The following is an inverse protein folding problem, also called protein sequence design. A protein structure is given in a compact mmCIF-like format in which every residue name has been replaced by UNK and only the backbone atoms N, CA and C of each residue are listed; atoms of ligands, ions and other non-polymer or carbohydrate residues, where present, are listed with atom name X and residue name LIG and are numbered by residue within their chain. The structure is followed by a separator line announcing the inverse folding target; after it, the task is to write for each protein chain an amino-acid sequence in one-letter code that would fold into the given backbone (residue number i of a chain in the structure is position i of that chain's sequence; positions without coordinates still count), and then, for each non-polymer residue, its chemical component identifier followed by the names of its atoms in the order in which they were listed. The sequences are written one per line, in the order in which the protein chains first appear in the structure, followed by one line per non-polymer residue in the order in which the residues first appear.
data_IF_236159554436
#
_entry.id   IF_236159554436
#
_cell.length_a   1.000
_cell.length_b   1.000
_cell.length_c   1.000
_cell.angle_alpha   90.00
_cell.angle_beta   90.00
_cell.angle_gamma   90.00
#
_symmetry.space_group_name_H-M   'P 1'
#
loop_
_entity.id
_entity.type
_entity.pdbx_description
1 polymer ?
#
# COMPACT_ATOMS: atom_id res chain seq x y z
N UNK A 1 5.90 -4.24 22.95
CA UNK A 1 7.03 -3.24 23.24
C UNK A 1 8.11 -3.68 24.09
N UNK A 2 7.96 -4.33 24.98
CA UNK A 2 9.41 -5.10 26.17
C UNK A 2 10.53 -5.72 24.82
N UNK A 3 9.69 -6.55 24.24
CA UNK A 3 11.13 -7.30 23.95
C UNK A 3 11.78 -6.99 22.43
N UNK A 4 10.55 -5.45 22.22
CA UNK A 4 11.24 -4.14 20.88
C UNK A 4 12.34 -3.54 21.48
N UNK A 5 12.31 -2.65 22.87
CA UNK A 5 13.09 -2.39 23.67
C UNK A 5 14.31 -3.12 24.12
N UNK A 6 14.17 -4.34 24.55
CA UNK A 6 15.17 -5.09 25.19
C UNK A 6 16.31 -5.24 23.74
N UNK A 7 15.75 -5.75 22.41
CA UNK A 7 16.47 -5.56 21.28
C UNK A 7 17.06 -4.45 20.93
N UNK A 8 16.25 -3.77 21.25
CA UNK A 8 16.96 -2.29 20.97
C UNK A 8 18.13 -2.13 21.82
N UNK A 9 18.05 -2.19 23.12
CA UNK A 9 19.13 -2.00 24.09
C UNK A 9 20.34 -2.99 23.21
N UNK A 10 20.07 -4.29 23.04
CA UNK A 10 20.71 -5.02 22.62
C UNK A 10 21.90 -5.01 21.25
N UNK A 11 21.30 -3.75 20.64
CA UNK A 11 21.82 -3.39 19.32
C UNK A 11 22.91 -2.43 19.62
N UNK A 12 22.05 -1.37 20.39
CA UNK A 12 22.64 0.32 20.50
C UNK A 12 22.95 0.61 21.76
N UNK A 13 23.11 -0.70 22.97
CA UNK A 13 23.59 -0.08 23.82
C UNK A 13 21.86 0.63 25.01
N UNK A 14 22.65 0.57 26.47
CA UNK A 14 21.75 0.89 27.52
C UNK A 14 21.74 2.62 27.35
N UNK A 15 21.26 3.39 27.98
CA UNK A 15 20.57 4.89 27.64
C UNK A 15 19.58 5.19 28.01
N UNK A 16 19.23 6.52 27.70
CA UNK A 16 17.39 6.96 27.54
C UNK A 16 16.64 5.40 26.52
N UNK A 17 15.51 5.82 27.21
CA UNK A 17 14.36 4.98 26.67
C UNK A 17 14.08 5.62 25.04
N UNK A 18 14.22 4.80 23.93
CA UNK A 18 13.78 5.25 22.86
C UNK A 18 12.24 5.80 22.82
N UNK A 19 11.94 6.36 21.77
CA UNK A 19 10.64 7.41 21.77
C UNK A 19 10.08 6.08 20.41
N UNK A 20 8.32 5.65 20.49
CA UNK A 20 8.23 4.74 19.71
C UNK A 20 7.13 4.89 19.32
N UNK A 21 6.84 4.65 17.64
CA UNK A 21 5.53 4.90 16.64
C UNK A 21 5.56 3.84 15.50
N UNK A 22 4.16 4.09 15.58
CA UNK A 22 3.32 3.09 14.86
C UNK A 22 2.94 3.86 12.95
N UNK A 23 3.23 2.72 12.01
CA UNK A 23 2.62 3.30 10.61
C UNK A 23 1.80 1.86 10.61
N UNK A 24 0.72 2.27 10.05
CA UNK A 24 -0.21 1.01 9.26
C UNK A 24 0.60 0.18 7.99
N UNK A 25 0.34 -0.74 7.45
CA UNK A 25 0.41 -1.06 6.11
C UNK A 25 -1.02 -0.43 5.72
N UNK A 26 -1.42 -0.58 4.67
CA UNK A 26 -2.41 -0.72 4.17
C UNK A 26 -3.21 -1.64 3.31
N UNK A 27 -4.71 -1.82 2.91
CA UNK A 27 -5.28 -2.57 1.48
C UNK A 27 -5.68 -1.61 0.83
N UNK A 28 -5.81 -1.78 -0.56
CA UNK A 28 -6.92 -1.31 -1.34
C UNK A 28 -8.10 -1.87 -1.47
N UNK A 29 -9.00 -1.40 -1.09
CA UNK A 29 -10.19 -2.10 -0.93
C UNK A 29 -11.16 -2.31 -2.12
N UNK A 30 -11.04 -0.90 -3.05
CA UNK A 30 -11.16 -0.86 -4.81
C UNK A 30 -10.63 0.02 -5.56
N UNK A 31 -10.06 0.19 -6.80
CA UNK A 31 -9.70 1.06 -7.53
C UNK A 31 -8.04 1.09 -7.60
N UNK A 32 -7.72 -0.53 -8.43
CA UNK A 32 -6.61 -0.19 -8.61
C UNK A 32 -6.43 0.05 -9.70
N UNK A 33 -4.53 0.37 -9.95
CA UNK A 33 -4.15 1.19 -10.75
C UNK A 33 -4.79 2.28 -12.08
N UNK A 34 -5.29 3.00 -11.13
CA UNK A 34 -5.87 4.32 -11.11
C UNK A 34 -5.67 5.47 -10.36
N UNK A 35 -5.10 4.98 -9.31
CA UNK A 35 -4.21 6.23 -8.51
C UNK A 35 -3.55 7.66 -9.34
N UNK A 36 -2.46 6.62 -10.11
CA UNK A 36 -1.17 7.55 -11.12
C UNK A 36 -2.40 7.73 -12.17
N UNK A 37 -3.11 7.57 -12.08
CA UNK A 37 -4.52 8.03 -13.18
C UNK A 37 -5.13 9.23 -12.66
N UNK A 38 -5.20 9.61 -11.79
CA UNK A 38 -5.87 10.85 -11.34
C UNK A 38 -7.50 10.03 -10.73
N UNK A 39 -7.69 9.26 -10.49
CA UNK A 39 -8.99 8.41 -10.28
C UNK A 39 -9.19 8.66 -8.60
N UNK A 40 -10.21 7.97 -8.69
CA UNK A 40 -10.32 7.67 -7.36
C UNK A 40 -10.19 6.07 -6.95
N UNK A 41 -9.71 6.05 -5.41
CA UNK A 41 -8.89 5.26 -4.94
C UNK A 41 -9.60 4.58 -3.33
N UNK A 42 -10.04 3.24 -3.23
CA UNK A 42 -10.50 3.20 -1.59
C UNK A 42 -9.82 2.55 -1.04
N UNK A 43 -8.82 3.06 -0.28
CA UNK A 43 -7.92 2.34 0.48
C UNK A 43 -7.99 2.17 1.87
N UNK A 44 -7.67 1.60 3.05
CA UNK A 44 -7.89 1.44 3.96
C UNK A 44 -6.54 1.17 4.91
N UNK A 45 -6.04 1.45 6.01
CA UNK A 45 -4.84 1.60 6.96
C UNK A 45 -5.41 0.11 7.46
N UNK A 46 -4.29 -0.35 7.85
CA UNK A 46 -4.85 -1.78 8.48
C UNK A 46 -3.77 -2.28 10.22
N UNK A 47 -3.87 -3.04 10.58
CA UNK A 47 -3.32 -3.36 11.94
C UNK A 47 -2.24 -3.32 11.76
N UNK A 48 -1.90 -4.29 10.74
CA UNK A 48 -0.49 -4.78 10.11
C UNK A 48 0.37 -3.55 9.79
N UNK A 49 1.67 -3.51 10.24
CA UNK A 49 2.12 -2.31 10.45
C UNK A 49 4.13 -2.42 10.51
N UNK A 50 4.55 -0.90 10.76
CA UNK A 50 6.11 -0.71 11.08
C UNK A 50 6.01 -0.44 12.39
N UNK A 51 6.53 -0.89 13.27
CA UNK A 51 6.69 -0.13 15.06
C UNK A 51 8.17 0.15 14.53
N UNK A 52 8.20 1.47 14.86
CA UNK A 52 9.84 2.42 14.90
C UNK A 52 10.11 2.46 16.33
N UNK A 53 11.54 2.31 16.64
CA UNK A 53 12.34 2.94 17.76
C UNK A 53 12.83 4.14 17.57
N UNK A 54 12.91 4.83 17.76
CA UNK A 54 14.09 6.24 17.65
C UNK A 54 14.54 6.66 19.34
N UNK A 55 15.98 6.38 19.07
CA UNK A 55 16.87 7.66 19.97
C UNK A 55 17.98 8.57 19.48
N UNK A 56 17.74 9.87 19.71
CA UNK A 56 18.39 10.76 19.33
C UNK A 56 20.21 10.08 20.16
N UNK A 57 21.36 10.87 19.34
CA UNK A 57 22.18 10.56 19.75
C UNK A 57 23.14 11.66 19.64
N UNK A 58 24.03 12.06 20.49
CA UNK A 58 25.27 12.93 20.22
C UNK A 58 26.27 12.53 19.51
N UNK A 59 26.08 11.31 19.06
CA UNK A 59 27.26 10.95 18.07
C UNK A 59 27.14 11.45 16.35
N UNK A 60 28.13 11.54 15.41
CA UNK A 60 28.08 12.26 14.88
C UNK A 60 27.61 10.87 13.16
N UNK A 61 26.79 10.10 13.80
CA UNK A 61 26.24 8.75 12.81
C UNK A 61 24.96 8.80 13.05
N UNK A 62 24.05 8.12 11.91
CA UNK A 62 22.88 7.69 12.08
C UNK A 62 22.80 5.66 12.18
N UNK A 63 22.55 5.30 13.10
CA UNK A 63 22.33 3.84 13.04
C UNK A 63 21.44 3.24 12.57
N UNK A 64 20.90 2.24 11.45
CA UNK A 64 19.49 1.77 11.42
C UNK A 64 20.03 0.15 11.89
N UNK A 65 18.65 0.07 11.85
CA UNK A 65 18.51 -1.53 12.38
C UNK A 65 16.88 -2.03 11.65
N UNK A 66 16.85 -3.55 11.55
CA UNK A 66 15.69 -3.93 11.69
C UNK A 66 15.48 -5.32 11.94
N UNK A 67 14.58 -5.81 12.94
CA UNK A 67 14.21 -7.02 12.67
C UNK A 67 14.39 -7.93 11.87
N UNK A 68 13.90 -7.49 10.23
CA UNK A 68 13.93 -8.56 9.48
C UNK A 68 14.95 -8.42 8.46
N UNK A 69 16.28 -8.32 9.22
CA UNK A 69 17.48 -7.95 8.52
C UNK A 69 18.99 -7.69 9.38
N UNK A 70 19.73 -8.67 9.41
CA UNK A 70 21.19 -8.95 10.01
C UNK A 70 22.04 -7.60 10.07
N UNK A 71 22.51 -7.14 11.43
CA UNK A 71 23.08 -6.08 11.00
C UNK A 71 22.76 -4.78 11.45
N UNK A 72 23.86 -3.49 11.59
CA UNK A 72 23.41 -2.57 11.98
C UNK A 72 24.37 -1.95 10.66
N UNK A 73 23.04 -0.49 9.71
CA UNK A 73 23.46 0.06 8.98
C UNK A 73 23.96 1.14 8.94
N UNK A 74 25.23 1.54 9.53
CA UNK A 74 25.73 3.09 10.12
C UNK A 74 25.86 4.14 8.91
N UNK A 75 25.65 5.41 8.93
CA UNK A 75 25.64 6.39 8.26
C UNK A 75 25.96 7.73 8.61
N UNK A 76 27.84 8.21 8.09
CA UNK A 76 28.14 9.20 8.92
C UNK A 76 27.13 10.32 8.01
N UNK A 77 27.31 11.49 9.38
CA UNK A 77 26.30 12.29 8.87
C UNK A 77 26.79 13.76 7.91
N UNK A 78 27.92 13.54 8.03
CA UNK A 78 28.91 14.42 7.23
C UNK A 78 29.59 13.69 5.87
N UNK A 79 29.02 12.80 5.61
CA UNK A 79 28.93 12.07 4.33
C UNK A 79 28.03 11.14 3.88
N UNK A 80 26.74 11.54 4.04
CA UNK A 80 25.55 10.83 3.45
C UNK A 80 25.36 10.69 2.09
N UNK A 81 25.29 9.00 1.57
CA UNK A 81 25.42 8.90 0.25
C UNK A 81 24.17 9.77 -0.63
N UNK A 82 24.32 10.09 -1.63
CA UNK A 82 23.54 10.84 -2.51
C UNK A 82 22.56 10.34 -3.42
N UNK A 83 22.51 8.96 -3.65
CA UNK A 83 21.83 8.03 -4.48
C UNK A 83 21.91 6.87 -3.45
N UNK A 84 20.91 6.02 -3.65
CA UNK A 84 20.43 4.35 -3.48
C UNK A 84 21.52 3.91 -3.86
N UNK A 85 21.86 3.15 -2.56
CA UNK A 85 22.80 1.68 -2.61
C UNK A 85 22.38 0.39 -2.73
N UNK A 86 20.85 0.10 -2.80
CA UNK A 86 20.34 -1.07 -3.07
C UNK A 86 19.91 -1.80 -2.05
N UNK A 87 19.62 -0.92 -0.82
CA UNK A 87 19.38 -1.60 0.55
C UNK A 87 17.88 -1.04 0.97
N UNK A 88 17.41 -1.73 1.64
CA UNK A 88 16.17 -0.78 2.35
C UNK A 88 16.59 -0.30 3.30
N UNK A 89 17.71 0.64 3.82
CA UNK A 89 17.71 1.41 4.59
C UNK A 89 17.71 2.69 3.70
N UNK A 90 17.92 2.67 1.89
CA UNK A 90 17.77 3.88 1.19
C UNK A 90 16.41 4.38 1.39
N UNK A 91 15.07 3.65 1.85
CA UNK A 91 14.21 4.63 1.81
C UNK A 91 14.23 5.70 3.01
N UNK A 92 15.05 5.16 4.40
CA UNK A 92 15.43 6.27 5.13
C UNK A 92 15.82 7.17 5.12
N UNK A 93 17.40 6.98 4.03
CA UNK A 93 18.28 7.96 3.52
C UNK A 93 17.00 8.69 2.61
N UNK A 94 16.40 8.14 1.86
CA UNK A 94 15.82 9.85 0.93
C UNK A 94 14.90 10.08 1.74
N UNK A 95 14.07 9.87 2.64
CA UNK A 95 13.44 10.63 3.77
C UNK A 95 14.27 11.58 4.65
N UNK A 96 15.74 11.21 5.08
CA UNK A 96 16.60 12.27 5.72
C UNK A 96 17.00 13.27 4.48
N UNK A 97 17.57 13.15 3.41
CA UNK A 97 17.14 14.26 2.23
C UNK A 97 16.02 14.96 2.29
N UNK A 98 14.66 14.17 2.16
CA UNK A 98 13.21 14.67 1.91
C UNK A 98 13.20 15.86 3.32
N UNK A 99 13.74 15.48 4.31
CA UNK A 99 13.64 16.42 5.75
C UNK A 99 14.63 17.53 5.80
N UNK A 100 16.03 17.38 5.18
CA UNK A 100 17.19 18.01 5.31
C UNK A 100 17.22 19.29 4.40
N UNK A 101 16.20 18.71 3.17
CA UNK A 101 15.32 20.05 2.13
C UNK A 101 14.55 21.08 2.97
N UNK A 102 14.03 20.56 3.75
CA UNK A 102 12.93 21.42 4.51
C UNK A 102 13.29 22.67 5.42
N UNK A 103 15.20 22.67 5.45
CA UNK A 103 15.82 23.07 6.44
C UNK A 103 15.47 22.56 7.96
N UNK A 104 15.28 21.12 8.22
CA UNK A 104 15.80 20.58 9.29
C UNK A 104 17.04 19.60 9.81
N UNK A 105 17.80 20.48 10.53
CA UNK A 105 19.21 19.51 10.79
C UNK A 105 19.12 18.62 12.00
N UNK A 106 18.92 17.75 11.04
CA UNK A 106 18.98 16.02 11.77
C UNK A 106 20.45 15.52 12.19
N UNK A 107 20.49 15.18 13.89
CA UNK A 107 21.78 14.93 14.54
C UNK A 107 21.82 13.77 14.48
N UNK A 108 22.52 12.77 14.91
CA UNK A 108 22.80 11.49 15.14
C UNK A 108 21.98 10.84 15.43
N UNK A 109 21.31 9.60 15.66
CA UNK A 109 20.48 8.74 15.75
C UNK A 109 20.39 7.07 15.36
N UNK A 110 19.65 6.75 16.61
CA UNK A 110 19.57 5.29 16.35
C UNK A 110 17.92 4.77 15.96
N UNK A 111 17.80 3.78 14.98
CA UNK A 111 16.67 3.67 14.86
C UNK A 111 16.54 2.02 14.46
N UNK A 112 15.82 2.02 15.34
CA UNK A 112 15.62 0.23 15.60
C UNK A 112 13.73 0.12 14.95
N UNK A 113 13.71 -0.91 13.82
CA UNK A 113 12.29 -1.15 12.70
C UNK A 113 11.78 -2.55 12.96
N UNK A 114 10.75 -2.70 13.31
CA UNK A 114 10.31 -4.12 13.52
C UNK A 114 8.78 -4.27 12.84
N UNK A 115 8.65 -4.89 11.74
CA UNK A 115 7.59 -5.23 10.75
C UNK A 115 6.65 -6.07 10.79
N UNK A 116 5.57 -6.23 10.74
CA UNK A 116 4.37 -7.37 11.13
C UNK A 116 3.65 -7.15 9.57
N UNK A 117 4.01 -6.63 9.11
CA UNK A 117 3.67 -6.66 7.32
C UNK A 117 4.68 -8.13 6.41
N UNK A 118 3.70 -8.80 5.92
CA UNK A 118 4.43 -9.91 5.40
C UNK A 118 5.39 -9.48 4.26
N UNK A 119 6.18 -10.31 4.15
CA UNK A 119 7.26 -9.58 2.69
C UNK A 119 6.75 -10.26 1.59
N UNK A 120 7.35 -8.74 0.75
CA UNK A 120 6.72 -8.77 -0.98
C UNK A 120 5.23 -8.96 -1.01
N UNK A 121 4.13 -8.72 0.17
CA UNK A 121 2.66 -9.39 0.23
C UNK A 121 1.73 -7.85 -0.44
N UNK A 122 2.76 -6.66 -0.91
CA UNK A 122 1.77 -5.31 -1.80
C UNK A 122 0.87 -4.43 -0.84
N UNK A 123 1.83 -4.98 0.40
CA UNK A 123 0.30 -4.03 1.84
C UNK A 123 1.49 -3.04 2.19
N UNK A 124 1.84 -2.33 1.28
CA UNK A 124 2.73 -0.77 1.26
C UNK A 124 3.94 -0.87 2.19
N UNK A 125 4.44 -2.06 2.47
CA UNK A 125 5.87 -1.41 2.95
C UNK A 125 6.59 -0.69 2.72
N UNK A 126 6.98 -0.53 2.11
CA UNK A 126 8.13 0.89 1.62
C UNK A 126 7.59 2.24 1.88
N UNK A 127 6.20 1.92 1.59
CA UNK A 127 5.20 3.81 2.26
C UNK A 127 5.03 4.04 3.44
N UNK A 128 4.81 2.90 4.41
CA UNK A 128 4.74 2.87 5.85
C UNK A 128 5.94 2.97 6.27
N UNK A 129 7.07 2.72 6.10
CA UNK A 129 8.44 2.76 6.37
C UNK A 129 8.59 4.35 5.90
N UNK A 130 8.74 5.30 4.86
CA UNK A 130 9.10 6.57 4.26
C UNK A 130 8.13 7.11 5.63
N UNK A 131 7.04 7.19 5.53
CA UNK A 131 5.65 7.94 6.14
C UNK A 131 6.21 7.84 7.96
N UNK A 132 6.60 6.93 8.26
CA UNK A 132 7.10 6.31 9.19
C UNK A 132 8.46 6.78 10.04
N UNK A 133 9.26 6.85 9.07
CA UNK A 133 10.21 7.77 8.89
C UNK A 133 10.20 9.18 9.38
N UNK A 134 9.54 9.94 8.32
CA UNK A 134 9.20 11.06 8.09
C UNK A 134 8.60 11.94 9.35
N UNK A 135 7.91 10.55 9.53
CA UNK A 135 6.82 11.33 11.02
C UNK A 135 7.59 11.34 12.38
N UNK A 136 9.08 10.31 12.60
CA UNK A 136 9.47 10.37 13.48
C UNK A 136 10.47 11.35 13.01
N UNK A 137 11.25 11.78 12.68
CA UNK A 137 12.57 12.80 11.65
C UNK A 137 11.58 13.98 12.48
N UNK A 138 9.99 13.92 11.94
CA UNK A 138 9.81 15.70 12.69
C UNK A 138 9.31 15.77 13.98
N UNK A 139 9.28 14.59 14.50
CA UNK A 139 8.74 14.12 15.72
C UNK A 139 10.05 14.43 16.80
N UNK A 140 11.09 14.10 16.59
CA UNK A 140 12.74 14.35 16.77
C UNK A 140 13.09 15.57 16.68
N UNK A 141 13.03 15.72 15.46
CA UNK A 141 13.99 17.26 15.33
C UNK A 141 13.14 18.47 14.58
N UNK A 142 12.08 17.94 14.56
CA UNK A 142 11.16 19.17 13.73
C UNK A 142 10.93 19.97 14.76
N UNK A 143 10.62 21.06 14.56
CA UNK A 143 9.52 21.79 15.64
C UNK A 143 8.17 21.95 15.63
N UNK A 144 7.71 21.10 14.67
CA UNK A 144 6.25 20.96 14.30
C UNK A 144 6.31 19.87 13.70
N UNK A 145 5.20 19.65 13.20
CA UNK A 145 4.58 18.38 12.70
C UNK A 145 3.87 18.77 11.42
N UNK A 146 4.25 18.33 10.17
CA UNK A 146 3.52 19.00 8.62
C UNK A 146 2.26 18.05 8.65
N UNK A 147 1.29 18.59 8.17
CA UNK A 147 0.15 18.16 7.84
C UNK A 147 0.07 16.57 7.55
N UNK A 148 -0.83 15.71 7.25
CA UNK A 148 -0.94 14.58 6.35
C UNK A 148 -0.04 14.71 5.07
N UNK A 149 -1.27 14.83 4.12
CA UNK A 149 -1.19 15.73 2.78
C UNK A 149 0.18 16.31 2.47
N UNK A 150 0.76 16.73 3.53
CA UNK A 150 2.60 17.54 3.23
C UNK A 150 3.63 16.19 3.26
N UNK A 151 3.11 15.57 4.38
CA UNK A 151 4.02 14.50 4.75
C UNK A 151 4.00 13.01 3.79
N UNK A 152 2.56 12.64 3.27
CA UNK A 152 2.07 11.25 2.45
C UNK A 152 3.35 12.15 0.76
N UNK A 153 2.85 13.44 0.50
CA UNK A 153 3.03 13.78 -0.62
C UNK A 153 4.70 14.04 -0.86
N UNK A 154 5.50 14.55 0.53
CA UNK A 154 6.94 14.30 0.63
C UNK A 154 7.54 12.52 0.32
N UNK A 155 6.76 12.16 0.78
CA UNK A 155 7.07 10.43 0.78
C UNK A 155 7.15 10.19 -0.25
N UNK A 156 6.37 10.04 -1.26
CA UNK A 156 5.85 9.92 -2.54
C UNK A 156 6.78 10.18 -3.39
N UNK A 157 7.07 11.41 -3.35
CA UNK A 157 8.50 12.04 -3.92
C UNK A 157 9.65 11.44 -3.82
N UNK A 158 10.21 10.81 -2.64
CA UNK A 158 11.37 10.04 -2.08
C UNK A 158 11.34 8.83 -2.83
N UNK A 159 9.98 7.87 -3.12
CA UNK A 159 9.73 6.54 -3.59
C UNK A 159 9.77 6.99 -5.09
N UNK A 160 9.24 8.33 -5.79
CA UNK A 160 9.88 8.58 -7.29
C UNK A 160 11.01 8.82 -7.64
N UNK A 161 11.61 9.91 -6.93
CA UNK A 161 12.54 10.53 -7.19
C UNK A 161 13.92 9.82 -6.77
N UNK A 162 13.89 9.38 -5.45
CA UNK A 162 15.57 9.04 -4.84
C UNK A 162 15.43 7.16 -5.12
N UNK A 163 14.26 6.71 -4.74
CA UNK A 163 14.34 5.22 -4.85
C UNK A 163 13.66 4.61 -6.49
N UNK A 164 13.14 5.55 -7.01
CA UNK A 164 13.20 5.30 -8.30
C UNK A 164 12.03 4.65 -9.06
N UNK A 165 10.97 4.27 -8.30
CA UNK A 165 9.55 3.56 -8.47
C UNK A 165 8.38 4.86 -8.27
N UNK A 166 7.55 4.64 -9.89
CA UNK A 166 7.16 5.72 -10.10
C UNK A 166 4.95 5.14 -10.09
N UNK A 167 5.22 5.32 -8.09
CA UNK A 167 4.20 4.98 -7.66
C UNK A 167 2.79 6.67 -7.74
N UNK A 168 2.14 6.34 -7.98
CA UNK A 168 0.66 6.97 -7.08
C UNK A 168 0.65 7.48 -5.68
N UNK A 169 0.33 8.35 -5.13
CA UNK A 169 0.10 8.82 -4.22
C UNK A 169 -0.91 7.73 -3.07
N UNK A 170 -1.71 6.93 -3.66
CA UNK A 170 -2.52 6.42 -2.37
C UNK A 170 -1.93 5.83 -1.40
N UNK A 171 -0.97 4.98 -1.35
CA UNK A 171 -0.06 4.12 -0.41
C UNK A 171 0.58 4.95 0.29
N UNK A 172 1.15 6.02 0.26
CA UNK A 172 1.74 7.09 1.37
C UNK A 172 0.14 7.83 1.98
N UNK A 173 -0.54 7.95 1.29
CA UNK A 173 -1.80 8.53 1.93
C UNK A 173 -2.64 8.38 2.69
N UNK A 174 -2.66 6.72 2.02
CA UNK A 174 -3.62 5.85 3.10
C UNK A 174 -2.75 5.32 4.66
N UNK A 175 -1.67 5.31 4.74
CA UNK A 175 -0.78 4.95 5.94
C UNK A 175 -0.46 6.56 6.69
N UNK A 176 -0.47 7.47 6.02
CA UNK A 176 -0.91 8.77 7.06
C UNK A 176 -2.02 8.86 7.39
N UNK A 177 -3.10 8.96 6.54
CA UNK A 177 -4.36 9.71 7.06
C UNK A 177 -5.33 8.51 7.13
N UNK A 178 -4.74 7.29 7.25
CA UNK A 178 -6.00 6.40 7.72
C UNK A 178 -6.62 6.15 9.10
N UNK A 179 -7.75 5.76 9.12
CA UNK A 179 -8.55 6.37 10.54
C UNK A 179 -9.62 5.05 10.35
N UNK A 180 -9.24 4.53 12.13
CA UNK A 180 -10.22 3.24 12.02
C UNK A 180 -11.33 3.04 11.97
N UNK A 181 -11.74 1.96 12.04
CA UNK A 181 -13.71 1.37 11.39
C UNK A 181 -14.14 2.13 9.62
N UNK A 182 -12.86 2.82 8.96
CA UNK A 182 -13.17 3.72 7.65
C UNK A 182 -12.46 3.05 6.85
N UNK A 183 -13.59 3.49 5.65
CA UNK A 183 -12.36 2.88 4.01
C UNK A 183 -12.15 4.89 4.12
N UNK A 184 -11.55 5.14 2.67
CA UNK A 184 -11.00 6.32 2.11
C UNK A 184 -10.89 6.59 0.91
N UNK A 185 -12.50 7.19 0.56
CA UNK A 185 -12.65 7.51 -0.58
C UNK A 185 -11.69 8.92 -0.74
N UNK A 186 -10.47 8.53 -1.94
CA UNK A 186 -9.40 9.64 -2.20
C UNK A 186 -9.61 10.15 -3.69
N UNK A 187 -9.50 11.01 -3.97
CA UNK A 187 -9.68 11.99 -5.79
C UNK A 187 -7.89 11.69 -5.66
N UNK A 188 -7.05 10.76 -6.16
CA UNK A 188 -5.69 11.11 -6.23
C UNK A 188 -5.38 12.23 -7.34
N UNK A 189 -6.39 12.81 -7.86
CA UNK A 189 -6.22 14.35 -8.56
C UNK A 189 -5.79 15.32 -7.61
N UNK A 190 -7.36 15.49 -7.24
CA UNK A 190 -7.10 16.60 -6.12
C UNK A 190 -6.89 16.70 -4.47
N UNK A 191 -6.77 15.33 -4.16
CA UNK A 191 -6.48 14.82 -2.64
C UNK A 191 -7.49 15.32 -1.86
N UNK A 192 -8.41 14.92 -2.08
CA UNK A 192 -10.05 15.06 -1.59
C UNK A 192 -10.48 13.69 -0.79
N UNK A 193 -10.46 13.54 0.06
CA UNK A 193 -10.53 12.68 1.46
C UNK A 193 -11.98 12.68 1.72
N UNK A 194 -13.08 11.32 1.25
CA UNK A 194 -14.44 11.06 2.14
C UNK A 194 -14.17 9.67 3.05
N UNK A 195 -13.96 10.26 4.40
CA UNK A 195 -14.11 8.89 5.27
C UNK A 195 -15.59 8.22 5.23
N UNK A 196 -15.00 6.82 4.56
CA UNK A 196 -16.24 5.85 4.16
C UNK A 196 -16.54 5.00 5.35
N UNK A 197 -17.80 4.84 6.23
CA UNK A 197 -17.80 4.04 7.47
C UNK A 197 -17.71 2.42 6.84
N UNK A 198 -16.88 1.60 7.10
CA UNK A 198 -16.78 0.42 7.01
C UNK A 198 -17.29 -0.55 7.98
N UNK A 199 -18.54 -0.70 7.85
CA UNK A 199 -19.65 -1.53 8.94
C UNK A 199 -19.70 -2.58 7.99
N UNK A 200 -18.44 -3.96 8.28
CA UNK A 200 -19.34 -5.00 7.78
C UNK A 200 -19.59 -6.00 8.30
N UNK A 201 -20.48 -5.68 9.89
CA UNK A 201 -21.72 -6.82 10.57
C UNK A 201 -21.44 -7.91 10.27
N UNK A 202 -21.77 -8.74 9.92
CA UNK A 202 -21.27 -10.03 10.46
C UNK A 202 -20.16 -10.78 9.36
N UNK A 203 -19.16 -9.76 8.66
CA UNK A 203 -18.03 -10.65 7.90
C UNK A 203 -16.82 -9.46 8.34
N UNK A 204 -15.86 -10.24 7.88
CA UNK A 204 -14.67 -9.66 8.01
C UNK A 204 -13.88 -9.55 6.61
N UNK A 205 -13.20 -8.64 6.83
CA UNK A 205 -12.23 -8.51 5.63
C UNK A 205 -11.19 -9.43 5.75
N UNK A 206 -10.65 -10.40 4.86
CA UNK A 206 -9.53 -11.19 5.22
C UNK A 206 -8.35 -10.71 4.21
N UNK A 207 -7.30 -11.16 4.72
CA UNK A 207 -5.68 -10.65 3.30
C UNK A 207 -5.51 -11.92 3.64
N UNK A 208 -5.22 -12.43 2.06
CA UNK A 208 -4.45 -14.08 2.02
C UNK A 208 -3.25 -13.37 1.14
N UNK A 209 -2.02 -13.44 1.60
CA UNK A 209 -0.70 -13.51 0.69
C UNK A 209 -0.79 -14.76 -0.15
N UNK A 210 -0.51 -15.19 -1.17
CA UNK A 210 -0.11 -15.81 -1.99
C UNK A 210 1.29 -16.11 -1.76
N UNK A 211 2.07 -15.80 -1.64
CA UNK A 211 3.58 -16.17 -1.02
C UNK A 211 4.29 -16.08 -2.45
N UNK A 212 3.63 -15.96 -3.37
CA UNK A 212 4.35 -16.09 -4.86
C UNK A 212 5.30 -14.73 -4.96
N UNK A 213 6.60 -15.29 -5.04
CA UNK A 213 7.76 -14.67 -5.39
C UNK A 213 7.29 -13.29 -6.16
N UNK A 214 7.38 -12.24 -6.26
CA UNK A 214 7.05 -11.04 -6.91
C UNK A 214 8.61 -11.30 -8.11
N UNK A 215 8.94 -11.68 -8.75
CA UNK A 215 10.19 -11.01 -10.22
C UNK A 215 9.27 -10.28 -11.12
N UNK A 216 10.11 -9.58 -11.14
CA UNK A 216 9.54 -8.33 -12.17
C UNK A 216 8.36 -7.44 -12.51
N UNK A 217 7.77 -7.19 -11.46
CA UNK A 217 6.61 -7.04 -10.67
C UNK A 217 6.99 -5.35 -10.72
N UNK A 218 8.09 -4.17 -10.95
CA UNK A 218 8.44 -3.24 -11.16
C UNK A 218 8.42 -3.02 -12.46
N UNK A 219 8.77 -3.52 -13.12
CA UNK A 219 8.92 -3.59 -14.95
C UNK A 219 7.63 -3.72 -15.14
N UNK A 220 6.99 -4.42 -15.28
CA UNK A 220 5.30 -4.53 -15.39
C UNK A 220 4.99 -3.79 -14.96
N UNK A 221 5.01 -2.86 -13.69
CA UNK A 221 3.95 -1.95 -12.88
C UNK A 221 4.12 -0.79 -13.84
N UNK A 222 5.31 -0.34 -14.34
CA UNK A 222 5.85 0.68 -15.31
C UNK A 222 5.31 0.65 -16.73
N UNK A 223 5.27 -0.72 -17.42
CA UNK A 223 4.61 -0.89 -18.54
C UNK A 223 3.32 -0.71 -18.58
N UNK A 224 2.57 -0.96 -17.45
CA UNK A 224 1.42 -0.53 -17.62
C UNK A 224 0.50 0.91 -17.72
N UNK A 225 1.90 1.63 -16.47
CA UNK A 225 1.55 3.10 -16.83
C UNK A 225 2.01 4.13 -18.03
N UNK A 226 3.00 3.47 -18.97
CA UNK A 226 3.19 3.95 -19.99
C UNK A 226 2.05 3.30 -21.07
N UNK A 227 1.29 2.46 -20.94
CA UNK A 227 0.07 2.11 -21.82
C UNK A 227 -0.75 2.71 -21.55
N UNK A 228 -1.36 3.13 -19.93
CA UNK A 228 -1.97 4.32 -19.71
C UNK A 228 -1.91 5.90 -20.47
N UNK A 229 -0.68 6.26 -20.24
CA UNK A 229 -0.42 7.39 -20.62
C UNK A 229 -0.46 7.54 -22.13
N UNK A 230 -0.53 6.57 -22.75
CA UNK A 230 0.24 6.30 -24.55
C UNK A 230 -1.50 6.82 -24.61
N UNK A 231 -2.29 5.74 -24.37
CA UNK A 231 -3.75 5.75 -24.71
C UNK A 231 -4.58 7.55 -24.26
N UNK A 232 -4.23 8.09 -23.31
CA UNK A 232 -4.38 9.51 -22.72
C UNK A 232 -3.81 10.33 -24.11
N UNK A 233 -3.04 10.27 -24.18
CA UNK A 233 -2.15 10.54 -25.39
C UNK A 233 -3.09 10.88 -26.87
N UNK A 234 -3.25 9.76 -27.14
CA UNK A 234 -3.83 9.39 -28.67
C UNK A 234 -6.06 9.87 -28.32
N UNK A 235 -6.05 9.61 -27.24
CA UNK A 235 -7.54 10.63 -26.97
C UNK A 235 -7.49 11.67 -26.80
N UNK A 236 -6.59 12.28 -26.15
CA UNK A 236 -6.65 13.77 -26.04
C UNK A 236 -6.07 14.36 -27.19
N UNK A 237 -5.56 13.90 -28.04
CA UNK A 237 -5.54 14.74 -29.07
C UNK A 237 -6.71 14.78 -30.35
N UNK A 238 -7.89 14.23 -29.68
CA UNK A 238 -9.03 13.91 -30.45
C UNK A 238 -10.63 14.74 -29.54
N UNK A 239 -10.13 14.47 -28.31
CA UNK A 239 -11.47 15.07 -27.37
C UNK A 239 -10.57 16.13 -26.09
N UNK A 240 -10.92 16.70 -25.44
CA UNK A 240 -10.69 17.19 -24.28
C UNK A 240 -10.51 16.01 -23.29
N UNK A 241 -9.59 15.46 -22.70
CA UNK A 241 -9.50 14.39 -22.08
C UNK A 241 -8.31 14.97 -20.95
N UNK A 242 -8.63 15.34 -19.46
CA UNK A 242 -7.70 15.60 -18.72
C UNK A 242 -6.83 14.19 -17.93
N UNK A 243 -7.47 13.42 -17.37
CA UNK A 243 -7.34 12.21 -17.05
C UNK A 243 -7.74 10.71 -17.68
N UNK A 244 -7.55 9.91 -17.93
CA UNK A 244 -7.92 8.27 -18.94
C UNK A 244 -9.09 7.71 -18.04
N UNK A 245 -9.17 7.86 -16.86
CA UNK A 245 -10.12 7.85 -15.55
C UNK A 245 -11.78 8.36 -16.26
N UNK A 246 -11.43 9.80 -16.94
CA UNK A 246 -12.64 10.23 -17.33
C UNK A 246 -12.96 9.84 -18.90
N UNK A 247 -12.54 8.40 -19.71
CA UNK A 247 -12.79 8.12 -20.60
C UNK A 247 -14.00 7.38 -20.38
N UNK A 248 -14.58 7.21 -21.63
CA UNK A 248 -15.45 6.64 -21.37
C UNK A 248 -15.58 5.16 -22.83
N UNK A 249 -17.04 4.32 -22.69
CA UNK A 249 -16.72 3.47 -23.45
C UNK A 249 -16.66 3.58 -24.85
N UNK A 250 -17.31 5.16 -25.57
CA UNK A 250 -17.59 5.60 -26.93
C UNK A 250 -16.13 5.94 -27.45
N UNK A 251 -14.79 6.30 -26.29
CA UNK A 251 -13.35 6.93 -26.54
C UNK A 251 -12.68 5.39 -27.30
N UNK A 252 -13.35 4.10 -26.61
CA UNK A 252 -12.30 3.00 -27.19
C UNK A 252 -12.30 2.93 -28.72
N UNK A 253 -13.42 3.71 -29.02
CA UNK A 253 -13.12 3.60 -31.18
C UNK A 253 -11.76 4.52 -31.12
N UNK A 254 -11.70 5.24 -30.51
CA UNK A 254 -10.25 6.33 -31.00
C UNK A 254 -9.02 5.74 -31.05
N UNK A 255 -9.14 4.01 -30.30
CA UNK A 255 -7.98 3.82 -30.17
C UNK A 255 -7.17 2.30 -31.38
N UNK A 256 -6.69 2.28 -31.90
CA UNK A 256 -6.51 1.14 -33.18
C UNK A 256 -5.88 -0.28 -32.27
N UNK A 257 -4.84 0.06 -31.51
CA UNK A 257 -4.40 -0.71 -30.27
C UNK A 257 -5.19 -1.68 -29.57
N UNK A 258 -5.63 -3.38 -29.48
CA UNK A 258 -6.43 -3.44 -28.74
C UNK A 258 -6.30 -3.51 -26.70
N UNK A 259 -4.63 -3.53 -26.73
CA UNK A 259 -3.73 -3.51 -25.67
C UNK A 259 -4.60 -1.66 -25.34
N UNK A 260 -4.16 -0.90 -25.50
CA UNK A 260 -4.26 0.41 -25.04
C UNK A 260 -6.51 0.17 -24.84
N UNK A 261 -7.19 -0.54 -25.33
CA UNK A 261 -7.97 -0.74 -25.32
C UNK A 261 -8.99 -0.78 -23.74
N UNK A 262 -8.25 -2.33 -23.96
CA UNK A 262 -8.45 -3.05 -22.56
C UNK A 262 -7.83 -2.34 -21.24
N UNK A 263 -6.43 -1.57 -21.63
CA UNK A 263 -5.97 -0.57 -20.32
C UNK A 263 -7.19 0.50 -20.11
N UNK A 264 -7.85 0.95 -21.13
CA UNK A 264 -8.82 2.22 -21.05
C UNK A 264 -9.69 1.98 -20.46
N UNK A 265 -10.54 0.64 -20.57
CA UNK A 265 -11.70 -0.19 -20.03
C UNK A 265 -11.73 -0.28 -18.82
N UNK A 266 -10.56 -1.04 -18.16
CA UNK A 266 -10.31 -1.24 -17.04
C UNK A 266 -10.41 0.65 -16.55
N UNK A 267 -9.66 1.65 -16.91
CA UNK A 267 -9.67 2.79 -16.03
C UNK A 267 -10.84 3.40 -15.75
N UNK A 268 -11.69 3.38 -16.66
CA UNK A 268 -12.98 4.26 -16.42
C UNK A 268 -14.02 3.39 -15.38
N UNK A 269 -13.87 1.88 -16.03
CA UNK A 269 -14.72 0.95 -15.19
C UNK A 269 -14.68 0.55 -13.89
N UNK A 270 -13.24 1.02 -13.61
CA UNK A 270 -13.09 0.61 -11.94
C UNK A 270 -13.14 2.07 -10.99
N UNK A 271 -13.01 3.44 -11.85
CA UNK A 271 -13.87 4.53 -11.38
C UNK A 271 -14.74 4.57 -11.20
N UNK A 272 -15.62 3.87 -12.05
CA UNK A 272 -17.41 3.77 -11.80
C UNK A 272 -17.28 2.86 -10.66
N UNK A 273 -16.72 1.94 -10.86
CA UNK A 273 -16.91 0.23 -9.65
C UNK A 273 -16.66 0.96 -8.21
N UNK A 274 -15.67 2.23 -7.97
CA UNK A 274 -15.12 2.81 -7.10
C UNK A 274 -16.12 3.29 -6.59
N UNK A 275 -17.34 4.23 -7.03
CA UNK A 275 -17.98 5.53 -6.56
C UNK A 275 -19.56 4.06 -6.46
N UNK A 276 -19.58 3.47 -7.00
CA UNK A 276 -20.50 2.62 -6.95
C UNK A 276 -20.15 1.42 -5.67
N UNK A 277 -18.96 1.38 -5.00
CA UNK A 277 -18.75 0.77 -4.04
C UNK A 277 -18.64 1.82 -3.16
N UNK A 278 -18.47 3.13 -3.22
CA UNK A 278 -18.95 4.37 -1.74
C UNK A 278 -20.18 3.99 -1.42
N UNK A 279 -21.55 4.09 -2.62
CA UNK A 279 -22.84 3.77 -1.81
C UNK A 279 -23.07 2.92 -2.06
N UNK A 280 -22.72 1.53 -1.99
CA UNK A 280 -23.22 0.39 -1.53
C UNK A 280 -22.44 0.04 0.14
N UNK A 281 -21.30 0.60 0.25
CA UNK A 281 -20.74 0.49 1.75
C UNK A 281 -21.84 1.93 2.84
N UNK A 282 -21.99 3.01 2.46
CA UNK A 282 -23.31 3.95 2.38
C UNK A 282 -24.40 3.24 3.47
N UNK A 283 -24.98 2.81 1.97
CA UNK A 283 -26.25 1.57 1.80
C UNK A 283 -26.22 0.41 2.95
N UNK A 284 -24.99 -0.19 3.21
CA UNK A 284 -25.00 -1.19 3.84
C UNK A 284 -25.05 -2.53 3.16
N UNK A 285 -25.06 -1.97 2.12
CA UNK A 285 -25.31 -3.26 0.84
C UNK A 285 -23.96 -4.15 1.13
N UNK A 286 -23.39 -4.75 2.08
CA UNK A 286 -22.27 -5.55 1.11
C UNK A 286 -22.54 -6.80 0.31
N UNK A 287 -23.72 -7.30 0.29
CA UNK A 287 -23.76 -8.22 -1.43
C UNK A 287 -23.44 -7.33 -2.90
N UNK A 288 -23.44 -6.16 -2.85
CA UNK A 288 -23.11 -5.39 -4.31
C UNK A 288 -21.84 -4.83 -3.82
N UNK A 289 -21.34 -4.52 -2.75
CA UNK A 289 -19.82 -4.31 -2.41
C UNK A 289 -18.92 -5.46 -2.57
N UNK A 290 -19.56 -6.63 -1.92
CA UNK A 290 -18.53 -8.00 -2.66
C UNK A 290 -18.82 -8.18 -4.00
N UNK A 291 -19.84 -8.58 -4.43
CA UNK A 291 -19.73 -8.20 -5.80
C UNK A 291 -19.10 -7.17 -7.14
N UNK A 292 -18.43 -6.05 -6.45
CA UNK A 292 -18.27 -5.10 -7.01
C UNK A 292 -16.48 -5.50 -6.63
N UNK A 293 -16.13 -6.06 -5.78
CA UNK A 293 -15.00 -6.47 -5.39
C UNK A 293 -14.19 -7.43 -6.37
N UNK A 294 -15.37 -8.70 -6.55
CA UNK A 294 -15.14 -9.55 -7.78
C UNK A 294 -15.29 -8.98 -9.00
N UNK A 295 -16.26 -8.30 -9.59
CA UNK A 295 -15.67 -7.39 -10.91
C UNK A 295 -14.66 -6.69 -11.02
N UNK A 296 -14.07 -5.90 -10.14
CA UNK A 296 -12.67 -5.81 -10.06
C UNK A 296 -11.95 -6.42 -10.77
N UNK A 297 -11.82 -7.66 -9.71
CA UNK A 297 -10.51 -8.78 -9.78
C UNK A 297 -10.72 -8.74 -11.64
N UNK A 298 -11.89 -9.17 -11.93
CA UNK A 298 -12.11 -9.40 -13.55
C UNK A 298 -11.80 -8.81 -14.16
N UNK A 299 -11.64 -7.36 -14.33
CA UNK A 299 -11.05 -6.19 -15.05
C UNK A 299 -9.59 -6.24 -14.55
N UNK A 300 -8.66 -6.56 -13.26
CA UNK A 300 -7.61 -6.51 -13.02
C UNK A 300 -6.96 -7.75 -14.36
N UNK A 301 -7.59 -9.17 -14.08
CA UNK A 301 -7.49 -10.17 -14.78
C UNK A 301 -7.56 -10.11 -16.31
N UNK A 302 -8.48 -9.68 -17.07
CA UNK A 302 -9.00 -9.97 -18.36
C UNK A 302 -8.29 -8.34 -18.99
N UNK A 303 -9.26 -7.06 -18.65
CA UNK A 303 -8.59 -5.98 -19.17
C UNK A 303 -6.99 -5.51 -18.81
N UNK A 304 -6.59 -5.50 -17.41
CA UNK A 304 -5.51 -4.89 -17.02
C UNK A 304 -4.45 -6.23 -17.13
N UNK A 305 -4.57 -6.89 -16.88
CA UNK A 305 -3.70 -8.01 -16.92
C UNK A 305 -2.48 -8.11 -15.87
N UNK A 306 -2.84 -7.99 -14.99
CA UNK A 306 -1.79 -7.85 -13.62
C UNK A 306 -2.02 -8.94 -12.45
N UNK A 307 -2.92 -9.94 -13.04
CA UNK A 307 -3.47 -10.86 -11.90
C UNK A 307 -2.70 -12.31 -12.58
N UNK A 308 -2.15 -12.82 -11.32
CA UNK A 308 -1.48 -14.14 -11.69
C UNK A 308 -2.43 -15.46 -11.59
N UNK A 309 -2.25 -16.82 -11.68
CA UNK A 309 -2.50 -18.03 -11.70
C UNK A 309 -2.76 -18.03 -10.36
N UNK A 310 -1.87 -17.77 -9.32
CA UNK A 310 -2.27 -18.38 -7.62
C UNK A 310 -3.38 -16.98 -7.23
N UNK A 311 -2.81 -15.62 -7.53
CA UNK A 311 -4.09 -14.80 -6.77
C UNK A 311 -5.77 -15.28 -7.60
N UNK A 312 -5.98 -15.35 -9.21
CA UNK A 312 -7.02 -15.86 -9.99
C UNK A 312 -7.43 -17.30 -9.06
N UNK A 313 -6.52 -18.15 -8.69
CA UNK A 313 -6.76 -19.49 -7.80
C UNK A 313 -7.66 -18.75 -6.46
N UNK A 314 -6.95 -18.07 -5.80
CA UNK A 314 -7.26 -17.70 -4.27
C UNK A 314 -8.89 -17.21 -4.41
N UNK A 315 -9.29 -15.98 -5.48
CA UNK A 315 -10.25 -15.72 -5.74
C UNK A 315 -11.24 -16.20 -6.10
N UNK A 316 -10.95 -17.35 -7.15
CA UNK A 316 -12.21 -18.32 -7.70
C UNK A 316 -12.71 -19.59 -6.40
N UNK A 317 -11.19 -19.78 -5.60
CA UNK A 317 -11.81 -20.30 -4.60
C UNK A 317 -12.70 -20.23 -3.23
N UNK A 318 -12.67 -18.89 -3.33
CA UNK A 318 -13.14 -17.63 -2.00
C UNK A 318 -14.95 -17.59 -2.78
N UNK A 319 -14.80 -17.10 -4.38
CA UNK A 319 -16.54 -17.00 -4.19
C UNK A 319 -17.39 -17.64 -4.89
N UNK A 320 -16.51 -19.27 -5.23
CA UNK A 320 -17.69 -20.13 -4.90
C UNK A 320 -17.90 -20.54 -3.83
N UNK A 321 -17.76 -20.20 -2.70
CA UNK A 321 -18.22 -20.19 -1.06
C UNK A 321 -19.40 -19.02 -1.02
N UNK A 322 -20.35 -19.82 -0.18
CA UNK A 322 -21.58 -18.94 0.28
C UNK A 322 -20.80 -18.20 1.31
N UNK A 323 -19.76 -18.25 2.10
CA UNK A 323 -19.49 -17.52 3.12
C UNK A 323 -18.81 -16.24 2.53
N UNK A 324 -18.34 -16.18 1.40
CA UNK A 324 -18.07 -15.17 0.99
C UNK A 324 -19.08 -14.67 -0.40
N UNK A 325 -18.72 -12.90 0.30
CA UNK A 325 -19.71 -12.19 -0.44
C UNK A 325 -18.74 -11.48 -1.67
N UNK A 326 -17.36 -11.48 -1.63
CA UNK A 326 -16.75 -11.09 -3.30
C UNK A 326 -14.79 -11.05 -2.38
N UNK A 327 -14.24 -11.54 -3.67
CA UNK A 327 -12.58 -11.33 -3.30
C UNK A 327 -12.15 -10.74 -4.49
N UNK A 328 -10.87 -10.38 -4.11
CA UNK A 328 -10.41 -10.06 -5.35
C UNK A 328 -8.39 -9.66 -4.87
N UNK A 329 -7.47 -9.32 -5.51
CA UNK A 329 -6.41 -9.46 -5.79
C UNK A 329 -6.08 -7.55 -5.08
N UNK A 330 -5.54 -6.95 -4.18
CA UNK A 330 -5.05 -5.71 -3.73
C UNK A 330 -3.41 -5.36 -3.92
N UNK A 331 -3.28 -4.35 -4.30
CA UNK A 331 -2.12 -3.41 -4.80
C UNK A 331 -1.45 -4.03 -6.05
N UNK A 332 -0.03 -3.68 -6.15
CA UNK A 332 0.64 -3.99 -7.75
C UNK A 332 0.41 -4.72 -8.55
N UNK A 333 -0.41 -5.81 -8.20
CA UNK A 333 -0.48 -7.66 -8.58
C UNK A 333 0.91 -8.41 -8.86
N UNK A 334 0.89 -9.29 -10.14
CA UNK A 334 1.91 -10.16 -10.41
C UNK A 334 2.52 -10.81 -9.30
N UNK A 335 1.37 -11.13 -8.08
CA UNK A 335 1.36 -11.90 -7.02
C UNK A 335 1.34 -10.85 -5.63
N UNK A 336 1.14 -11.73 -4.38
CA UNK A 336 1.30 -11.05 -3.26
C UNK A 336 -0.34 -11.40 -2.76
N UNK A 337 -0.55 -10.56 -2.65
CA UNK A 337 -2.49 -10.42 -1.58
C UNK A 337 -3.63 -10.32 -2.32
N UNK A 338 -4.72 -10.78 -1.84
CA UNK A 338 -5.97 -10.74 -2.33
C UNK A 338 -6.27 -10.54 -0.38
N UNK A 339 -7.43 -9.84 -1.09
CA UNK A 339 -8.55 -9.44 0.21
C UNK A 339 -9.81 -10.31 0.07
N UNK A 340 -10.58 -10.57 0.61
CA UNK A 340 -11.85 -11.26 0.66
C UNK A 340 -12.90 -10.46 1.30
N UNK A 341 -14.00 -10.71 1.80
CA UNK A 341 -15.23 -10.50 2.44
C UNK A 341 -15.82 -11.65 2.54
N UNK A 342 -15.28 -12.04 4.12
CA UNK A 342 -15.95 -13.44 4.71
C UNK A 342 -16.53 -13.16 5.79
N UNK A 343 -17.82 -14.24 5.99
CA UNK A 343 -18.64 -14.43 7.04
C UNK A 343 -17.61 -14.47 8.26
N UNK A 344 -17.97 -13.71 9.46
CA UNK A 344 -16.89 -13.99 10.28
C UNK A 344 -16.63 -15.39 11.07
N UNK A 345 -17.51 -15.79 11.43
CA UNK A 345 -17.40 -17.10 11.88
C UNK A 345 -16.78 -18.11 11.06
N UNK A 346 -16.73 -18.40 9.60
CA UNK A 346 -16.78 -19.35 9.05
C UNK A 346 -14.95 -18.87 7.99
N UNK A 347 -14.17 -17.83 8.36
CA UNK A 347 -13.18 -17.19 7.94
C UNK A 347 -12.09 -18.10 8.02
N UNK A 348 -11.93 -18.98 9.06
CA UNK A 348 -10.82 -19.33 9.87
C UNK A 348 -10.87 -20.66 8.74
N UNK A 349 -12.34 -21.44 8.55
CA UNK A 349 -12.34 -22.49 7.93
C UNK A 349 -12.09 -22.20 6.88
N UNK A 350 -12.13 -21.32 6.23
CA UNK A 350 -12.16 -21.36 4.76
C UNK A 350 -10.94 -21.10 4.30
N UNK A 351 -9.81 -20.87 5.04
CA UNK A 351 -8.60 -20.29 4.96
C UNK A 351 -8.02 -21.88 5.20
N UNK A 352 -8.16 -22.14 6.05
CA UNK A 352 -7.82 -23.84 6.43
C UNK A 352 -8.28 -24.55 4.99
N UNK A 353 -9.02 -24.70 5.01
CA UNK A 353 -9.54 -25.06 3.15
C UNK A 353 -9.00 -24.80 1.88
N UNK A 354 -8.49 -23.55 2.21
CA UNK A 354 -7.62 -22.96 1.08
C UNK A 354 -6.70 -23.29 0.81
N UNK A 355 -5.71 -23.04 2.01
CA UNK A 355 -3.94 -23.74 2.23
C UNK A 355 -4.56 -25.13 2.16
N UNK A 356 -4.90 -26.07 2.10
CA UNK A 356 -5.16 -27.63 1.84
C UNK A 356 -5.12 -27.36 0.78
N UNK A 357 -5.61 -27.07 -0.38
CA UNK A 357 -6.06 -27.12 -1.60
C UNK A 357 -4.75 -26.28 -2.50
N UNK A 358 -4.69 -25.43 -2.00
CA UNK A 358 -3.74 -24.33 -2.42
C UNK A 358 -2.35 -24.75 -2.49
N UNK A 359 -1.88 -25.33 -1.20
CA UNK A 359 -0.37 -25.99 -1.16
C UNK A 359 -0.53 -27.34 -1.83
N UNK A 360 -1.34 -27.95 -2.14
CA UNK A 360 -1.46 -29.42 -2.65
C UNK A 360 -1.23 -28.43 -4.54
N UNK A 361 -1.78 -27.77 -4.88
CA UNK A 361 -1.73 -26.90 -6.21
C UNK A 361 -0.27 -26.68 -6.67
N UNK A 362 0.35 -25.99 -5.54
CA UNK A 362 1.53 -24.79 -6.03
C UNK A 362 2.33 -24.97 -5.21
N UNK A 363 2.53 -25.56 -3.85
CA UNK A 363 3.59 -26.77 -3.56
C UNK A 363 4.39 -25.88 -2.37
N UNK A 364 3.19 -24.79 -1.78
CA UNK A 364 3.74 -23.89 -0.99
C UNK A 364 2.26 -23.29 -0.46
N UNK A 365 2.22 -23.18 0.73
CA UNK A 365 1.42 -22.30 1.52
C UNK A 365 0.96 -20.89 1.36
N UNK A 366 -0.86 -20.39 1.27
CA UNK A 366 -1.04 -18.95 1.51
C UNK A 366 -0.64 -18.48 2.70
N UNK A 367 -0.60 -17.20 2.99
CA UNK A 367 -1.09 -16.99 4.49
C UNK A 367 -2.25 -15.87 4.68
N UNK A 368 -3.22 -15.90 5.87
CA UNK A 368 -4.14 -15.76 5.97
C UNK A 368 -3.94 -14.51 6.94
N UNK A 369 -4.45 -13.27 6.76
CA UNK A 369 -4.43 -12.51 8.16
C UNK A 369 -5.71 -11.55 8.50
N UNK A 370 -6.61 -12.04 9.38
CA UNK A 370 -7.44 -10.95 9.65
C UNK A 370 -7.31 -9.95 10.60
N UNK A 371 -7.63 -8.77 9.29
CA UNK A 371 -6.84 -7.39 10.38
C UNK A 371 -8.01 -6.58 10.44
N UNK A 372 -7.81 -5.65 10.85
CA UNK A 372 -8.60 -4.81 11.10
C UNK A 372 -7.98 -3.25 10.48
N UNK A 373 -9.26 -2.20 10.21
CA UNK A 373 -8.72 -0.61 9.93
C UNK A 373 -8.56 -0.49 11.04
N UNK A 374 -6.60 0.54 10.86
CA UNK A 374 -6.47 1.05 11.94
C UNK A 374 -5.97 2.67 11.80
N UNK A 375 -5.83 3.60 12.86
CA UNK A 375 -5.29 4.90 11.86
C UNK A 375 -4.05 5.01 11.74
N UNK A 376 -4.07 5.65 10.69
CA UNK A 376 -2.77 6.45 10.08
C UNK A 376 -1.33 7.00 11.22
N UNK A 377 -0.56 7.01 10.60
CA UNK A 377 0.77 6.73 11.74
C UNK A 377 1.42 7.97 12.79
N UNK A 378 1.10 7.45 13.55
CA UNK A 378 1.31 7.79 15.11
C UNK A 378 2.44 7.49 15.94
N UNK A 379 2.47 8.11 17.44
CA UNK A 379 3.20 8.08 18.65
C UNK A 379 2.33 6.99 19.10
N UNK A 380 3.38 5.94 19.50
CA UNK A 380 3.10 4.47 20.32
C UNK A 380 2.79 4.86 22.14
N UNK A 381 2.13 5.46 22.93
CA UNK A 381 2.34 5.34 24.26
C UNK A 381 2.48 4.44 25.31
#
# INVERSE_FOLDING_TARGET
MLERNAQFFQLFGTGDDPQAFFCPGRVNLIGEHIDYLGGYVMPAAISLGITGLIRPSQEQSIRLASTSFEGITELDLNSLPEKKRGQWSDYVLGVIHAVRKEGIEIGGFELLLDSTLPKGSGLSSSAALEVLAYFMLHSVFGKSMPDRTTMATACQRVENEFIGVQCGIMDQFAVANGKAKHAMLLNCSTLEVRNVPLNLGKHTLVIIDSKKPRKLAESAYNQRRKECDNALEIISDQRILEQLVDATETDLQLLSDPILKKRTRHAYSEQNRVLEAESALQKGDLRQFGKLLTASHLSLRNDFEVSCTELDFIVDFLINSEFCLGARMTGAGFGGCCIALLKSENANELCNALDVVYSKRFGFSPECHICETANGVHSVT
#
